data_IF_992520140861
#
_entry.id   IF_992520140861
#
_cell.length_a   1.000
_cell.length_b   1.000
_cell.length_c   1.000
_cell.angle_alpha   90.00
_cell.angle_beta   90.00
_cell.angle_gamma   90.00
#
_symmetry.space_group_name_H-M   'P 1'
#
loop_
_entity.id
_entity.type
_entity.pdbx_description
1 polymer ?
#
# COMPACT_ATOMS: atom_id res chain seq x y z
N UNK A 1 23.37 -1.21 -6.62
CA UNK A 1 23.39 -0.55 -5.38
C UNK A 1 22.91 -1.95 -4.49
N UNK A 2 23.82 -1.63 -3.06
CA UNK A 2 23.32 -2.51 -1.85
C UNK A 2 22.32 -1.55 -1.04
N UNK A 3 22.16 -2.01 -0.44
CA UNK A 3 20.38 -1.85 0.77
C UNK A 3 20.83 -0.37 1.55
N UNK A 4 21.80 0.04 1.94
CA UNK A 4 22.27 1.37 2.15
C UNK A 4 22.26 2.42 1.29
N UNK A 5 22.90 2.45 -0.03
CA UNK A 5 22.85 2.82 -1.24
C UNK A 5 21.11 3.01 -1.35
N UNK A 6 20.16 2.10 -1.65
CA UNK A 6 18.82 1.90 -1.71
C UNK A 6 18.18 3.12 -0.67
N UNK A 7 18.35 3.28 0.45
CA UNK A 7 17.72 3.75 1.48
C UNK A 7 18.44 5.09 1.66
N UNK A 8 19.90 5.79 1.24
CA UNK A 8 20.20 6.70 0.53
C UNK A 8 19.14 7.62 -0.37
N UNK A 9 19.24 6.69 -1.76
CA UNK A 9 18.64 7.12 -3.05
C UNK A 9 16.37 7.14 -2.54
N UNK A 10 16.64 6.36 -1.88
CA UNK A 10 15.56 6.87 -1.52
C UNK A 10 14.61 8.09 -0.38
N UNK A 11 15.64 8.42 0.07
CA UNK A 11 15.95 9.63 0.94
C UNK A 11 16.03 10.40 0.43
N UNK A 12 16.89 10.68 -0.60
CA UNK A 12 17.31 11.85 -1.72
C UNK A 12 15.59 12.21 -2.23
N UNK A 13 15.29 11.11 -2.92
CA UNK A 13 13.97 11.20 -3.52
C UNK A 13 12.42 12.21 -2.65
N UNK A 14 13.25 11.89 -2.22
CA UNK A 14 11.99 12.29 -0.73
C UNK A 14 11.89 13.26 -0.57
N UNK A 15 13.43 13.80 -0.90
CA UNK A 15 13.67 15.29 -0.18
C UNK A 15 13.76 15.39 0.99
N UNK A 16 14.49 14.56 1.89
CA UNK A 16 13.86 14.29 3.46
C UNK A 16 15.52 14.39 4.24
N UNK A 17 15.79 14.58 5.45
CA UNK A 17 17.29 14.62 5.72
C UNK A 17 17.09 13.50 6.97
N UNK A 18 18.33 12.95 6.89
CA UNK A 18 18.93 12.06 7.92
C UNK A 18 17.57 11.25 9.28
N UNK A 19 17.93 12.74 9.83
CA UNK A 19 16.82 12.82 11.63
C UNK A 19 15.11 13.23 11.27
N UNK A 20 14.65 13.60 10.17
CA UNK A 20 13.22 13.30 9.81
C UNK A 20 13.01 12.31 9.16
N UNK A 21 13.45 11.29 8.38
CA UNK A 21 12.92 10.03 8.04
C UNK A 21 13.17 9.61 9.09
N UNK A 22 14.16 9.19 9.72
CA UNK A 22 14.29 8.09 11.41
C UNK A 22 13.26 8.74 12.04
N UNK A 23 12.78 9.78 12.42
CA UNK A 23 11.51 10.03 13.72
C UNK A 23 9.87 9.52 12.42
N UNK A 24 10.17 9.25 11.55
CA UNK A 24 9.00 8.67 10.74
C UNK A 24 9.15 7.27 10.88
N UNK A 25 9.75 6.69 11.13
CA UNK A 25 10.29 5.16 11.15
C UNK A 25 10.57 4.61 12.53
N UNK A 26 10.54 6.16 13.45
CA UNK A 26 10.42 5.72 15.02
C UNK A 26 12.16 5.32 15.17
N UNK A 27 12.77 5.82 14.70
CA UNK A 27 14.18 5.18 14.96
C UNK A 27 15.43 6.60 15.59
N UNK A 28 16.55 6.34 15.37
CA UNK A 28 17.58 7.17 15.12
C UNK A 28 17.76 7.79 14.18
N UNK A 29 18.69 8.97 14.00
CA UNK A 29 19.55 9.57 12.73
C UNK A 29 20.43 8.92 12.48
N UNK A 30 21.45 8.54 13.95
CA UNK A 30 22.09 7.46 14.20
C UNK A 30 22.70 6.00 13.74
N UNK A 31 21.14 5.66 13.75
CA UNK A 31 20.79 4.43 12.92
C UNK A 31 20.91 4.46 11.52
N UNK A 32 20.18 5.59 10.58
CA UNK A 32 19.85 5.46 9.21
C UNK A 32 21.41 5.70 8.68
N UNK A 33 21.98 6.96 9.51
CA UNK A 33 23.99 6.79 8.86
C UNK A 33 24.02 5.56 8.94
N UNK A 34 24.23 4.71 9.51
CA UNK A 34 24.69 3.30 9.84
C UNK A 34 24.20 2.41 8.70
N UNK A 35 23.35 2.46 8.47
CA UNK A 35 22.40 1.27 7.27
C UNK A 35 22.74 2.24 6.13
N UNK A 36 22.43 3.89 5.58
CA UNK A 36 23.31 4.14 4.55
C UNK A 36 24.75 4.16 4.37
N UNK A 37 25.71 3.84 5.58
CA UNK A 37 27.08 3.87 4.83
C UNK A 37 27.42 2.39 5.16
N UNK A 38 26.59 1.47 5.17
CA UNK A 38 26.95 0.14 4.86
C UNK A 38 27.06 -0.45 6.36
N UNK A 39 27.26 -0.12 7.46
CA UNK A 39 27.63 -0.32 9.11
C UNK A 39 26.86 -1.55 9.79
N UNK A 40 25.08 -1.04 9.22
CA UNK A 40 24.16 -2.26 9.57
C UNK A 40 22.92 -2.18 8.30
N UNK A 41 22.33 -3.21 8.47
CA UNK A 41 21.06 -3.22 7.60
C UNK A 41 19.87 -3.38 8.26
N UNK A 42 18.99 -2.94 7.38
CA UNK A 42 17.90 -2.75 8.07
C UNK A 42 16.84 -3.85 8.31
N UNK A 43 16.44 -3.77 9.41
CA UNK A 43 15.81 -4.68 10.17
C UNK A 43 14.35 -4.74 9.44
N UNK A 44 13.95 -5.79 9.70
CA UNK A 44 12.26 -6.08 8.95
C UNK A 44 11.14 -5.20 9.29
N UNK A 45 11.35 -4.87 10.71
CA UNK A 45 10.32 -3.78 11.03
C UNK A 45 10.32 -2.75 10.38
N UNK A 46 11.80 -2.53 10.17
CA UNK A 46 12.25 -0.62 9.45
C UNK A 46 11.49 -0.75 8.22
N UNK A 47 12.09 -2.07 7.59
CA UNK A 47 11.39 -2.11 6.13
C UNK A 47 9.87 -2.64 6.21
N UNK A 48 9.33 -3.10 6.67
CA UNK A 48 7.63 -2.42 7.16
C UNK A 48 7.46 -1.35 7.51
N UNK A 49 7.68 -0.58 8.09
CA UNK A 49 7.27 0.70 9.20
C UNK A 49 7.74 1.96 7.63
N UNK A 50 8.38 1.39 6.58
CA UNK A 50 8.67 2.50 5.69
C UNK A 50 7.88 2.04 4.22
N UNK A 51 7.69 0.98 4.29
CA UNK A 51 6.52 0.82 3.36
C UNK A 51 4.89 1.03 3.28
N UNK A 52 4.80 0.76 5.00
CA UNK A 52 3.42 1.41 5.31
C UNK A 52 3.35 2.96 5.34
N UNK A 53 4.63 3.93 5.45
CA UNK A 53 4.33 5.05 5.32
C UNK A 53 4.03 5.79 4.63
N UNK A 54 3.08 6.35 4.49
CA UNK A 54 2.68 7.38 3.70
C UNK A 54 3.64 8.83 3.43
N UNK A 55 4.92 8.60 2.38
CA UNK A 55 5.38 9.46 2.34
C UNK A 55 4.80 11.10 0.76
N UNK A 56 4.15 11.72 1.76
CA UNK A 56 3.48 13.21 0.72
C UNK A 56 2.69 11.87 -0.67
N UNK A 57 2.11 10.99 -0.31
CA UNK A 57 0.93 10.48 -1.43
C UNK A 57 1.94 9.49 -2.45
N UNK A 58 3.27 9.07 -2.13
CA UNK A 58 4.11 7.88 -2.36
C UNK A 58 3.94 6.96 -1.89
N UNK A 59 4.29 5.56 -2.22
CA UNK A 59 4.56 4.12 -1.34
C UNK A 59 5.90 3.58 -1.72
N UNK A 60 6.20 3.14 -0.74
CA UNK A 60 7.23 2.39 -1.26
C UNK A 60 7.30 1.12 -1.40
N UNK A 61 8.24 0.61 -2.71
CA UNK A 61 8.40 -1.06 -3.33
C UNK A 61 9.21 -1.60 -2.54
N UNK A 62 8.59 -2.16 -1.29
CA UNK A 62 9.50 -3.59 -0.89
C UNK A 62 10.69 -4.39 -1.62
N UNK A 63 9.76 -4.64 -2.46
CA UNK A 63 11.02 -5.54 -3.57
C UNK A 63 12.13 -5.05 -3.95
N UNK A 64 12.08 -3.38 -4.06
CA UNK A 64 13.02 -2.82 -4.66
C UNK A 64 14.10 -2.07 -3.81
N UNK A 65 13.38 -2.26 -2.28
CA UNK A 65 14.04 -1.61 -1.22
C UNK A 65 15.47 -2.42 -0.88
N UNK A 66 14.40 -3.69 -0.62
CA UNK A 66 15.19 -5.19 -0.17
C UNK A 66 16.04 -5.65 -1.50
N UNK A 67 15.58 -5.81 -2.48
CA UNK A 67 16.69 -6.52 -3.42
C UNK A 67 16.92 -6.12 -4.53
N UNK A 68 16.21 -4.47 -4.98
CA UNK A 68 16.60 -3.38 -6.01
C UNK A 68 15.71 -3.99 -7.08
N UNK A 69 14.65 -4.74 -6.81
CA UNK A 69 14.00 -4.98 -8.15
C UNK A 69 12.47 -4.01 -8.46
N UNK A 70 12.09 -4.03 -9.70
CA UNK A 70 11.43 -3.22 -9.86
C UNK A 70 11.66 -1.27 -9.54
N UNK A 71 10.63 -0.60 -9.60
CA UNK A 71 10.66 0.92 -9.35
C UNK A 71 10.76 1.09 -7.60
N UNK A 72 11.00 2.12 -7.78
CA UNK A 72 11.09 2.89 -6.05
C UNK A 72 9.65 2.44 -5.29
N UNK A 73 9.25 3.01 -5.99
CA UNK A 73 7.98 3.62 -5.40
C UNK A 73 6.83 2.98 -6.37
N UNK A 74 5.70 1.93 -6.04
CA UNK A 74 4.96 1.88 -6.06
C UNK A 74 3.70 2.83 -6.81
N UNK A 75 3.30 2.70 -8.13
CA UNK A 75 2.13 3.55 -8.56
C UNK A 75 1.14 2.65 -8.16
N UNK A 76 -0.03 3.94 -7.34
CA UNK A 76 -1.23 3.54 -6.74
C UNK A 76 -2.16 3.62 -8.18
N UNK A 77 -3.25 3.00 -8.60
CA UNK A 77 -4.12 3.48 -9.58
C UNK A 77 -4.62 4.55 -9.18
N UNK A 78 -4.24 5.35 -10.41
CA UNK A 78 -4.71 6.64 -10.31
C UNK A 78 -6.52 6.60 -10.55
N UNK A 79 -7.56 7.91 -9.92
CA UNK A 79 -8.07 7.82 -9.43
C UNK A 79 -9.54 7.63 -10.92
N UNK A 80 -8.85 7.68 -12.28
CA UNK A 80 -9.62 7.57 -13.70
C UNK A 80 -9.49 6.14 -13.62
N UNK A 81 -8.25 5.67 -13.62
CA UNK A 81 -8.00 3.92 -13.42
C UNK A 81 -8.87 3.30 -12.61
N UNK A 82 -9.22 3.63 -11.81
CA UNK A 82 -9.78 3.50 -10.23
C UNK A 82 -11.67 2.97 -11.03
N UNK A 83 -12.08 4.63 -11.47
CA UNK A 83 -13.22 4.42 -11.92
C UNK A 83 -13.66 3.67 -13.62
N UNK A 84 -12.44 3.35 -13.70
CA UNK A 84 -12.70 2.45 -15.13
C UNK A 84 -12.19 0.71 -14.94
N UNK A 85 -12.03 0.60 -13.64
CA UNK A 85 -11.99 -0.79 -13.28
C UNK A 85 -13.77 -0.93 -12.52
N UNK A 86 -13.83 -0.13 -11.69
CA UNK A 86 -15.30 0.19 -11.15
C UNK A 86 -16.30 -0.26 -12.65
N UNK A 87 -16.55 0.51 -13.33
CA UNK A 87 -17.07 0.36 -14.76
C UNK A 87 -16.83 -1.13 -15.23
N UNK A 88 -15.56 -1.72 -15.33
CA UNK A 88 -15.35 -2.67 -16.14
C UNK A 88 -16.02 -3.98 -15.37
N UNK A 89 -16.47 -3.97 -14.19
CA UNK A 89 -16.62 -4.58 -12.91
C UNK A 89 -18.28 -4.95 -13.37
N UNK A 90 -18.85 -3.42 -13.33
CA UNK A 90 -19.92 -3.40 -13.91
C UNK A 90 -20.76 -4.01 -14.80
N UNK A 91 -20.13 -3.86 -16.31
CA UNK A 91 -20.49 -4.08 -17.19
C UNK A 91 -21.23 -5.65 -17.29
N UNK A 92 -22.46 -5.73 -17.79
CA UNK A 92 -23.19 -6.61 -17.84
C UNK A 92 -22.93 -7.61 -18.71
N UNK A 93 -22.14 -7.60 -19.95
CA UNK A 93 -21.86 -7.88 -20.97
C UNK A 93 -20.13 -8.97 -20.71
N UNK A 94 -19.54 -8.46 -19.55
CA UNK A 94 -18.40 -9.26 -19.40
C UNK A 94 -18.80 -10.52 -18.37
N UNK A 95 -18.24 -11.10 -18.98
CA UNK A 95 -18.03 -12.98 -18.44
C UNK A 95 -17.12 -12.99 -16.94
N UNK A 96 -15.90 -11.68 -17.01
CA UNK A 96 -14.56 -11.63 -16.26
C UNK A 96 -15.78 -10.82 -15.15
N UNK A 97 -17.24 -10.53 -14.89
CA UNK A 97 -17.21 -9.79 -13.45
C UNK A 97 -17.56 -10.85 -12.57
N UNK A 98 -18.06 -11.98 -13.43
CA UNK A 98 -18.39 -13.15 -12.48
C UNK A 98 -17.17 -13.81 -11.71
N UNK A 99 -16.14 -14.11 -12.01
CA UNK A 99 -14.97 -14.32 -12.12
C UNK A 99 -14.60 -13.42 -10.97
N UNK A 100 -14.22 -12.21 -10.90
CA UNK A 100 -14.10 -11.22 -10.04
C UNK A 100 -14.43 -11.46 -8.88
N UNK A 101 -16.16 -11.49 -8.66
CA UNK A 101 -16.97 -11.59 -7.76
C UNK A 101 -16.18 -13.11 -6.42
N UNK A 102 -15.75 -14.31 -7.74
CA UNK A 102 -15.53 -15.54 -7.01
C UNK A 102 -14.48 -15.13 -6.32
N UNK A 103 -13.37 -14.50 -7.08
CA UNK A 103 -12.03 -14.10 -6.21
C UNK A 103 -12.13 -13.30 -5.36
N UNK A 104 -13.29 -12.38 -5.11
CA UNK A 104 -13.46 -11.50 -4.04
C UNK A 104 -14.41 -12.31 -2.84
N UNK A 105 -15.13 -13.21 -2.87
CA UNK A 105 -15.64 -13.96 -2.32
C UNK A 105 -14.04 -15.02 -1.30
N UNK A 106 -13.76 -15.74 -2.23
CA UNK A 106 -12.61 -16.63 -2.10
C UNK A 106 -11.56 -15.78 -0.67
N UNK A 107 -11.20 -14.26 -1.05
CA UNK A 107 -10.54 -13.92 -0.17
C UNK A 107 -11.45 -13.20 0.92
N UNK A 108 -12.80 -13.03 1.16
CA UNK A 108 -13.09 -12.90 2.02
C UNK A 108 -13.79 -14.33 2.65
N UNK A 109 -13.27 -15.13 2.33
CA UNK A 109 -13.37 -16.36 3.12
C UNK A 109 -12.33 -16.53 3.88
N UNK A 110 -11.16 -16.19 3.70
CA UNK A 110 -9.92 -16.15 4.02
C UNK A 110 -9.63 -15.60 5.17
N UNK A 111 -10.34 -14.02 5.22
CA UNK A 111 -9.97 -13.62 6.10
C UNK A 111 -10.49 -13.85 7.55
N UNK A 112 -9.94 -13.21 8.48
CA UNK A 112 -10.37 -13.24 9.97
C UNK A 112 -11.82 -12.82 10.42
N UNK A 113 -12.44 -13.87 11.52
CA UNK A 113 -13.89 -13.68 12.04
C UNK A 113 -13.96 -12.06 11.90
N UNK A 114 -12.99 -11.03 12.77
CA UNK A 114 -12.94 -9.46 12.90
C UNK A 114 -12.88 -8.39 11.61
N UNK A 115 -12.07 -9.21 10.65
CA UNK A 115 -12.30 -8.26 9.55
C UNK A 115 -13.68 -8.60 8.60
N UNK A 116 -13.76 -9.75 8.68
CA UNK A 116 -15.22 -9.78 8.28
C UNK A 116 -16.14 -9.20 8.08
N UNK A 117 -16.17 -9.30 9.76
CA UNK A 117 -17.46 -8.17 10.63
C UNK A 117 -17.53 -6.98 9.94
N UNK A 118 -16.08 -6.31 9.96
CA UNK A 118 -15.66 -4.88 9.33
C UNK A 118 -16.47 -4.93 8.18
N UNK A 119 -16.58 -5.81 6.87
CA UNK A 119 -16.80 -5.75 5.82
C UNK A 119 -18.18 -5.74 5.31
N UNK A 120 -18.91 -6.66 6.75
CA UNK A 120 -19.88 -6.68 6.41
C UNK A 120 -20.84 -5.10 6.87
N UNK A 121 -20.03 -4.93 8.13
CA UNK A 121 -20.60 -3.66 8.23
C UNK A 121 -20.24 -2.47 7.21
N UNK A 122 -19.51 -2.30 6.78
CA UNK A 122 -19.35 -1.49 5.57
C UNK A 122 -20.56 -2.28 4.15
N UNK A 123 -20.51 -3.08 3.92
CA UNK A 123 -21.74 -3.42 3.00
C UNK A 123 -23.03 -3.06 3.33
N UNK A 124 -23.25 -2.79 4.57
CA UNK A 124 -24.82 -2.94 5.43
C UNK A 124 -24.91 -1.14 5.58
N UNK A 125 -23.98 -0.83 5.19
CA UNK A 125 -23.55 0.91 5.07
C UNK A 125 -24.04 1.27 3.84
N UNK A 126 -23.53 0.40 2.51
CA UNK A 126 -23.39 0.94 1.51
C UNK A 126 -24.98 0.34 0.96
N UNK A 127 -25.74 -0.76 1.04
CA UNK A 127 -27.11 -1.20 1.10
C UNK A 127 -28.14 -0.05 1.64
N UNK A 128 -28.04 0.48 2.65
CA UNK A 128 -28.73 1.47 2.87
C UNK A 128 -28.28 2.69 2.33
N UNK A 129 -27.22 2.97 2.02
CA UNK A 129 -27.02 4.42 1.06
C UNK A 129 -27.64 4.26 -0.57
N UNK A 130 -27.37 2.93 -1.03
CA UNK A 130 -28.09 2.77 -2.37
C UNK A 130 -29.82 2.54 -2.05
N UNK A 131 -30.46 1.88 -0.79
CA UNK A 131 -31.95 1.91 -0.81
C UNK A 131 -32.16 3.45 -0.69
N UNK A 132 -31.78 4.30 0.46
CA UNK A 132 -32.11 5.79 0.22
C UNK A 132 -32.17 6.35 -0.88
N UNK A 133 -30.69 6.48 -1.64
CA UNK A 133 -30.83 6.74 -3.45
C UNK A 133 -31.73 6.44 -3.79
N UNK A 134 -32.85 5.20 -4.07
CA UNK A 134 -33.92 4.76 -4.91
C UNK A 134 -35.59 5.20 -4.46
N UNK A 135 -35.14 6.19 -3.39
CA UNK A 135 -36.74 6.60 -2.14
C UNK A 135 -36.83 7.86 -2.69
N UNK A 136 -35.33 8.11 -3.26
CA UNK A 136 -35.01 9.97 -3.03
C UNK A 136 -35.54 10.29 -4.86
#
# INVERSE_FOLDING_TARGET
MNQGERLKALRKALNIKQGDFARKISTTQGHISDIENGRKNLSERSIKLICFENWGGKTVNESWLVSGNGPMFLELPEEDETAALVASMLDPNKDAFYDIIIEIMKGYQALSPKSKQAINELADNILKDLAQKKEG
#
